data_IF_959800825061
#
_entry.id   IF_959800825061
#
_cell.length_a   1.000
_cell.length_b   1.000
_cell.length_c   1.000
_cell.angle_alpha   90.00
_cell.angle_beta   90.00
_cell.angle_gamma   90.00
#
_symmetry.space_group_name_H-M   'P 1'
#
loop_
_entity.id
_entity.type
_entity.pdbx_description
1 polymer ?
#
# COMPACT_ATOMS: atom_id res chain seq x y z
N UNK A 1 -42.48 -43.01 48.11
CA UNK A 1 -42.33 -41.88 46.96
C UNK A 1 -41.62 -42.56 46.03
N UNK A 2 -41.92 -42.29 44.79
CA UNK A 2 -40.92 -42.24 43.15
C UNK A 2 -40.89 -40.90 42.56
N UNK A 3 -39.82 -40.27 42.44
CA UNK A 3 -39.37 -38.79 41.99
C UNK A 3 -39.37 -39.25 40.27
N UNK A 4 -40.33 -38.32 39.65
CA UNK A 4 -40.08 -38.38 37.90
C UNK A 4 -38.78 -38.03 37.73
N UNK A 5 -37.94 -37.96 37.61
CA UNK A 5 -36.80 -36.72 36.80
C UNK A 5 -37.73 -36.65 35.66
N UNK A 6 -38.24 -35.45 35.56
CA UNK A 6 -38.84 -34.95 33.78
C UNK A 6 -37.34 -34.40 33.18
N UNK A 7 -36.69 -35.03 31.62
CA UNK A 7 -36.28 -35.43 31.00
C UNK A 7 -36.24 -33.32 29.83
N UNK A 8 -35.55 -32.15 30.42
CA UNK A 8 -35.55 -30.82 29.52
C UNK A 8 -35.44 -31.65 28.19
N UNK A 9 -36.64 -31.23 27.47
CA UNK A 9 -36.03 -30.83 25.73
C UNK A 9 -35.25 -30.11 25.74
N UNK A 10 -34.29 -31.09 25.04
CA UNK A 10 -32.84 -30.13 23.86
C UNK A 10 -33.88 -29.28 22.87
N UNK A 11 -33.52 -28.21 23.52
CA UNK A 11 -33.79 -26.63 22.36
C UNK A 11 -33.24 -27.11 21.32
N UNK A 12 -33.76 -26.54 20.27
CA UNK A 12 -33.12 -26.66 18.89
C UNK A 12 -31.94 -25.80 19.02
N UNK A 13 -30.53 -26.50 18.44
CA UNK A 13 -29.23 -26.43 18.22
C UNK A 13 -28.81 -24.58 18.01
N UNK A 14 -28.41 -24.10 18.34
CA UNK A 14 -28.06 -22.38 18.33
C UNK A 14 -27.81 -22.86 17.05
N UNK A 15 -28.28 -21.72 16.25
CA UNK A 15 -27.97 -21.31 15.07
C UNK A 15 -26.63 -20.28 15.23
N UNK A 16 -25.75 -21.35 14.58
CA UNK A 16 -23.89 -20.97 14.03
C UNK A 16 -24.28 -19.60 13.59
N UNK A 17 -24.84 -18.20 14.58
CA UNK A 17 -24.99 -16.75 13.84
C UNK A 17 -23.67 -16.06 15.02
N UNK A 18 -22.98 -15.43 14.06
CA UNK A 18 -22.09 -14.84 15.18
C UNK A 18 -22.27 -14.15 16.43
N UNK A 19 -22.31 -13.49 17.50
CA UNK A 19 -23.06 -13.37 18.56
C UNK A 19 -23.07 -11.61 17.75
N UNK A 20 -24.11 -10.75 18.21
CA UNK A 20 -24.23 -9.63 18.12
C UNK A 20 -23.29 -8.65 18.84
N UNK A 21 -22.11 -7.26 18.12
CA UNK A 21 -21.24 -6.91 18.54
C UNK A 21 -22.27 -5.30 18.66
N UNK A 22 -22.37 -4.77 20.06
CA UNK A 22 -22.26 -3.36 20.22
C UNK A 22 -21.00 -2.79 19.78
N UNK A 23 -21.30 -1.44 19.27
CA UNK A 23 -20.63 -0.43 18.84
C UNK A 23 -20.66 0.76 19.44
N UNK A 24 -20.38 1.69 19.95
CA UNK A 24 -20.42 3.13 19.89
C UNK A 24 -20.65 4.23 18.68
N UNK A 25 -21.27 4.16 18.52
CA UNK A 25 -21.40 5.49 16.85
C UNK A 25 -21.72 6.21 17.58
N UNK A 26 -21.44 7.74 17.00
CA UNK A 26 -21.58 9.07 17.24
C UNK A 26 -23.24 8.98 16.23
N UNK A 27 -24.13 10.47 17.13
CA UNK A 27 -25.32 10.38 16.73
C UNK A 27 -25.88 10.64 15.10
N UNK A 28 -24.36 11.63 14.43
CA UNK A 28 -24.77 11.89 13.49
C UNK A 28 -24.49 11.13 12.32
N UNK A 29 -23.18 10.57 13.00
CA UNK A 29 -22.92 9.17 11.57
C UNK A 29 -23.93 8.12 11.81
N UNK A 30 -24.72 8.00 12.72
CA UNK A 30 -25.77 7.02 13.26
C UNK A 30 -27.23 7.26 12.08
N UNK A 31 -27.12 8.55 12.06
CA UNK A 31 -28.47 9.48 11.06
C UNK A 31 -28.12 9.08 9.54
N UNK A 32 -26.48 9.88 9.41
CA UNK A 32 -25.98 9.13 8.06
C UNK A 32 -26.30 7.57 7.52
N UNK A 33 -25.96 6.77 8.45
CA UNK A 33 -26.45 5.40 8.27
C UNK A 33 -27.87 4.72 8.00
N UNK A 34 -28.88 5.81 8.55
CA UNK A 34 -29.96 5.00 8.69
C UNK A 34 -30.44 5.95 7.38
N UNK A 35 -30.40 7.13 6.79
CA UNK A 35 -30.33 8.24 5.88
C UNK A 35 -29.86 7.20 4.50
N UNK A 36 -28.76 6.79 4.29
CA UNK A 36 -28.49 5.42 3.93
C UNK A 36 -29.02 4.50 2.99
N UNK A 37 -29.74 3.47 4.69
CA UNK A 37 -30.45 2.43 4.29
C UNK A 37 -31.77 2.64 3.81
N UNK A 38 -32.19 4.49 4.20
CA UNK A 38 -33.61 4.06 3.38
C UNK A 38 -33.47 4.47 2.09
N UNK A 39 -32.39 5.16 1.30
CA UNK A 39 -31.78 5.39 -0.14
C UNK A 39 -31.82 3.84 -0.51
N UNK A 40 -31.35 2.83 -0.13
CA UNK A 40 -30.80 1.69 -0.34
C UNK A 40 -32.07 0.36 -0.32
N UNK A 41 -32.97 1.15 0.65
CA UNK A 41 -34.46 -0.04 0.56
C UNK A 41 -33.32 -1.38 1.57
N UNK A 42 -32.73 -0.81 2.56
CA UNK A 42 -31.83 -1.74 3.17
C UNK A 42 -32.29 -1.68 4.95
N UNK A 43 -32.06 -2.19 5.61
CA UNK A 43 -32.44 -2.19 7.52
C UNK A 43 -31.15 -1.57 7.56
N UNK A 44 -30.71 -1.16 9.24
CA UNK A 44 -29.90 -0.16 9.29
C UNK A 44 -28.58 -1.59 9.59
N UNK A 45 -28.70 -2.88 10.24
CA UNK A 45 -27.67 -3.61 10.04
C UNK A 45 -27.47 -4.03 8.74
N UNK A 46 -28.36 -4.21 7.87
CA UNK A 46 -27.77 -4.43 6.12
C UNK A 46 -26.50 -3.24 5.46
N UNK A 47 -27.29 -2.11 6.10
CA UNK A 47 -26.71 -0.88 5.89
C UNK A 47 -25.13 -1.10 6.28
N UNK A 48 -25.59 -1.32 7.50
CA UNK A 48 -23.66 -1.27 7.94
C UNK A 48 -22.95 -2.61 7.37
N UNK A 49 -23.06 -3.52 7.48
CA UNK A 49 -22.82 -4.61 6.78
C UNK A 49 -22.09 -4.42 5.65
N UNK A 50 -22.81 -3.54 4.35
CA UNK A 50 -21.92 -3.19 2.81
C UNK A 50 -21.88 -2.22 3.04
N UNK A 51 -21.89 -1.06 3.98
CA UNK A 51 -20.79 0.22 4.16
C UNK A 51 -19.59 -0.39 4.25
N UNK A 52 -19.38 -1.59 5.31
CA UNK A 52 -18.24 -2.01 5.91
C UNK A 52 -17.69 -2.78 4.85
N UNK A 53 -18.47 -3.51 4.29
CA UNK A 53 -17.47 -4.23 2.62
C UNK A 53 -17.42 -3.22 1.58
N UNK A 54 -17.87 -2.51 1.73
CA UNK A 54 -17.30 -0.97 0.83
C UNK A 54 -16.06 -0.70 0.60
N UNK A 55 -16.23 0.19 2.44
CA UNK A 55 -15.04 0.60 2.52
C UNK A 55 -13.76 -0.47 2.80
N UNK A 56 -13.73 -1.64 3.24
CA UNK A 56 -13.07 -3.05 3.11
C UNK A 56 -12.17 -3.25 1.70
N UNK A 57 -13.33 -3.51 0.81
CA UNK A 57 -13.55 -3.27 -1.00
C UNK A 57 -12.53 -2.08 -1.36
N UNK A 58 -13.07 -0.81 -1.06
CA UNK A 58 -12.27 0.44 -1.74
C UNK A 58 -10.72 0.30 -1.20
N UNK A 59 -10.68 0.02 -0.44
CA UNK A 59 -9.06 -0.15 0.06
C UNK A 59 -8.69 1.44 0.43
N UNK A 60 -7.69 1.20 1.84
CA UNK A 60 -7.19 2.33 1.91
C UNK A 60 -6.29 2.15 1.10
N UNK A 61 -5.86 2.64 -0.33
CA UNK A 61 -4.80 2.90 -0.59
C UNK A 61 -4.04 3.84 0.32
N UNK A 62 -2.91 4.44 0.74
CA UNK A 62 -2.22 4.93 1.09
C UNK A 62 -1.92 5.78 -0.21
N UNK A 63 -2.36 6.90 0.53
CA UNK A 63 -2.18 7.83 -0.94
C UNK A 63 -0.40 7.98 -1.34
N UNK A 64 -0.63 7.10 -2.22
CA UNK A 64 0.85 7.03 -3.08
C UNK A 64 1.10 8.16 -3.34
N UNK A 65 1.94 9.12 -2.81
CA UNK A 65 2.72 9.96 -2.94
C UNK A 65 3.72 9.77 -3.95
N UNK A 66 2.72 10.73 -5.47
CA UNK A 66 3.02 10.21 -6.70
C UNK A 66 4.58 9.63 -6.61
N UNK A 67 5.52 8.48 -6.63
CA UNK A 67 6.76 8.63 -6.33
C UNK A 67 7.62 9.08 -7.60
N UNK A 68 6.78 9.07 -8.77
CA UNK A 68 7.22 9.87 -9.98
C UNK A 68 7.54 11.14 -9.96
N UNK A 69 6.12 11.35 -9.23
CA UNK A 69 5.89 13.34 -9.13
C UNK A 69 7.14 13.85 -7.89
N UNK A 70 7.55 13.02 -7.01
CA UNK A 70 8.37 13.39 -6.06
C UNK A 70 10.12 13.37 -6.54
N UNK A 71 10.34 11.84 -7.44
CA UNK A 71 11.24 11.68 -7.87
C UNK A 71 11.42 13.06 -9.12
N UNK A 72 10.97 12.95 -10.00
CA UNK A 72 10.89 14.71 -10.99
C UNK A 72 10.79 16.01 -10.16
N UNK A 73 10.27 16.36 -9.37
CA UNK A 73 10.43 17.37 -8.58
C UNK A 73 12.14 17.35 -7.76
N UNK A 74 12.30 16.04 -7.69
CA UNK A 74 13.83 16.09 -6.95
C UNK A 74 14.77 16.37 -7.65
N UNK A 75 14.44 15.08 -9.17
CA UNK A 75 15.71 15.67 -10.00
C UNK A 75 16.00 17.62 -10.62
N UNK A 76 14.55 17.88 -10.67
CA UNK A 76 14.63 18.75 -10.85
C UNK A 76 15.26 20.02 -10.19
N UNK A 77 15.70 20.09 -9.29
CA UNK A 77 15.57 20.24 -7.70
C UNK A 77 17.26 20.45 -7.55
N UNK A 78 17.80 18.85 -7.90
CA UNK A 78 19.20 18.47 -8.13
C UNK A 78 19.74 19.70 -9.28
N UNK A 79 19.03 18.94 -10.32
CA UNK A 79 19.35 19.79 -11.58
C UNK A 79 19.87 21.73 -11.23
N UNK A 80 18.97 22.32 -10.65
CA UNK A 80 19.13 23.73 -10.70
C UNK A 80 20.00 23.88 -9.73
N UNK A 81 20.16 23.28 -8.10
CA UNK A 81 21.44 22.96 -7.61
C UNK A 81 22.79 22.77 -7.96
N UNK A 82 22.90 21.84 -8.94
CA UNK A 82 23.97 21.87 -9.84
C UNK A 82 24.87 23.04 -10.72
N UNK A 83 25.26 23.68 -10.16
CA UNK A 83 26.37 24.55 -10.79
C UNK A 83 25.68 25.94 -12.10
N UNK A 84 25.03 26.63 -11.33
CA UNK A 84 24.46 27.77 -12.34
C UNK A 84 25.73 28.84 -14.06
N UNK A 85 26.25 28.81 -13.18
CA UNK A 85 27.81 29.19 -14.27
C UNK A 85 27.96 28.01 -15.14
N UNK A 86 27.84 26.68 -15.21
CA UNK A 86 28.46 25.82 -16.02
C UNK A 86 27.74 25.65 -17.53
N UNK A 87 27.83 25.41 -18.83
CA UNK A 87 27.11 25.00 -19.66
C UNK A 87 26.43 23.77 -19.23
N UNK A 88 25.43 23.62 -20.26
CA UNK A 88 25.07 21.89 -20.06
C UNK A 88 25.20 20.96 -20.34
N UNK A 89 26.49 20.88 -21.42
CA UNK A 89 26.98 19.80 -21.83
C UNK A 89 28.43 19.72 -20.73
N UNK A 90 29.33 20.65 -20.27
CA UNK A 90 30.03 20.63 -18.83
C UNK A 90 29.20 19.94 -17.80
N UNK A 91 27.88 20.19 -17.55
CA UNK A 91 27.02 19.75 -16.55
C UNK A 91 26.89 18.50 -16.86
N UNK A 92 26.39 18.11 -18.14
CA UNK A 92 26.21 16.43 -18.18
C UNK A 92 27.72 15.51 -18.29
N UNK A 93 28.72 15.95 -18.82
CA UNK A 93 29.86 15.42 -18.34
C UNK A 93 30.57 15.40 -17.17
N UNK A 94 30.39 16.24 -16.30
CA UNK A 94 30.63 16.11 -14.82
C UNK A 94 29.79 15.07 -14.52
N UNK A 95 28.52 14.97 -14.36
CA UNK A 95 27.77 13.79 -14.05
C UNK A 95 27.72 12.75 -14.20
N UNK A 96 27.85 12.44 -15.74
CA UNK A 96 28.95 11.16 -16.31
C UNK A 96 30.22 10.79 -15.54
N UNK A 97 30.97 11.76 -15.38
CA UNK A 97 32.28 11.34 -14.32
C UNK A 97 32.31 11.22 -12.93
N UNK A 98 30.91 11.78 -12.33
CA UNK A 98 30.94 11.50 -10.90
C UNK A 98 30.21 10.54 -11.04
N UNK A 99 29.23 10.14 -11.98
CA UNK A 99 28.19 8.33 -12.01
C UNK A 99 29.13 7.48 -12.15
N UNK A 100 29.82 7.61 -13.16
CA UNK A 100 31.21 6.41 -13.34
C UNK A 100 31.86 5.85 -12.40
N UNK A 101 32.55 7.50 -11.45
CA UNK A 101 33.31 7.17 -10.04
C UNK A 101 34.80 7.27 -10.25
N UNK A 102 35.04 7.92 -9.60
CA UNK A 102 37.09 7.62 -9.47
C UNK A 102 37.09 6.12 -9.77
N UNK A 103 38.72 6.12 -10.93
CA UNK A 103 38.91 4.48 -11.63
C UNK A 103 39.30 3.84 -9.82
N UNK A 104 39.17 4.51 -8.61
CA UNK A 104 40.12 3.24 -7.61
C UNK A 104 38.40 2.64 -7.13
N UNK A 105 37.23 3.36 -7.54
CA UNK A 105 36.11 2.60 -6.88
C UNK A 105 35.47 2.01 -7.96
N UNK A 106 36.07 1.87 -9.43
CA UNK A 106 34.99 1.46 -10.31
C UNK A 106 34.87 0.05 -10.37
N UNK A 107 35.87 -0.77 -9.64
CA UNK A 107 35.90 -2.30 -9.76
C UNK A 107 35.10 -2.97 -8.12
N UNK A 108 35.47 -1.55 -7.03
CA UNK A 108 34.54 -1.78 -5.89
C UNK A 108 33.08 -1.58 -5.63
N UNK A 109 32.05 -1.19 -7.12
CA UNK A 109 30.87 -0.89 -7.24
C UNK A 109 30.12 -2.38 -7.07
N UNK A 110 29.73 -2.97 -6.03
CA UNK A 110 28.28 -3.98 -5.58
C UNK A 110 27.67 -3.64 -7.17
N UNK A 111 26.84 -3.13 -7.58
CA UNK A 111 25.97 -3.25 -8.13
C UNK A 111 25.86 -2.92 -9.83
N UNK A 112 27.66 -3.13 -10.46
CA UNK A 112 27.46 -3.38 -11.81
C UNK A 112 28.08 -4.92 -12.09
N UNK A 113 27.19 -5.84 -13.05
CA UNK A 113 27.45 -6.74 -13.61
C UNK A 113 29.13 -7.11 -14.01
N UNK A 114 30.06 -7.58 -13.46
CA UNK A 114 31.27 -7.81 -13.92
C UNK A 114 30.93 -8.34 -15.46
N UNK A 115 31.40 -7.55 -16.48
CA UNK A 115 31.62 -7.72 -17.91
C UNK A 115 32.95 -8.83 -17.79
N UNK A 116 32.35 -10.27 -17.89
CA UNK A 116 34.01 -10.70 -18.13
C UNK A 116 34.48 -10.02 -19.37
N UNK A 117 35.56 -9.87 -19.48
CA UNK A 117 36.53 -9.72 -21.02
C UNK A 117 36.87 -11.40 -21.37
N UNK A 118 36.19 -11.41 -22.30
CA UNK A 118 36.41 -12.90 -23.26
C UNK A 118 37.66 -13.07 -23.24
N UNK A 119 38.78 -13.10 -22.71
CA UNK A 119 39.68 -13.52 -23.15
C UNK A 119 39.87 -14.83 -23.54
N UNK A 120 39.72 -14.83 -24.53
CA UNK A 120 39.92 -16.79 -25.42
C UNK A 120 40.73 -16.67 -26.75
N UNK A 121 41.91 -16.72 -26.34
CA UNK A 121 42.59 -17.37 -27.13
C UNK A 121 42.77 -17.67 -28.83
N UNK A 122 43.96 -16.58 -29.58
CA UNK A 122 44.40 -16.64 -30.63
C UNK A 122 45.76 -16.92 -31.13
N UNK A 123 46.06 -18.49 -31.06
CA UNK A 123 47.15 -18.71 -31.30
C UNK A 123 47.84 -18.56 -32.49
N UNK A 124 49.40 -18.32 -32.46
CA UNK A 124 50.10 -18.61 -34.00
C UNK A 124 51.02 -19.63 -33.42
#
# INVERSE_FOLDING_TARGET
MKTVRRKGRAGRPSTERDPPATTWLPTTLTAEVDAWATANDATRSDAIHRLVELGLAAGVKPAQLNATRAKELAANVIDNLADGAASADDRASRKRRLLKGPEEFTEARVDRRRQKNDEGTGRN
#
